data_IF_808773630129
#
_entry.id   IF_808773630129
#
_cell.length_a   1.000
_cell.length_b   1.000
_cell.length_c   1.000
_cell.angle_alpha   90.00
_cell.angle_beta   90.00
_cell.angle_gamma   90.00
#
_symmetry.space_group_name_H-M   'P 1'
#
loop_
_entity.id
_entity.type
_entity.pdbx_description
1 polymer ?
#
# COMPACT_ATOMS: atom_id res chain seq x y z
N UNK A 1 -0.89 8.24 19.89
CA UNK A 1 -1.24 8.61 18.58
C UNK A 1 -1.77 7.57 17.80
N UNK A 2 -2.43 7.78 17.34
CA UNK A 2 -3.12 6.42 16.16
C UNK A 2 -2.75 6.40 15.22
N UNK A 3 -2.25 5.77 14.15
CA UNK A 3 -1.70 5.49 12.91
C UNK A 3 -2.85 4.11 12.32
N UNK A 4 -3.33 4.10 11.08
CA UNK A 4 -4.01 3.52 10.44
C UNK A 4 -2.83 2.98 9.34
N UNK A 5 -3.04 1.70 8.73
CA UNK A 5 -2.52 1.26 7.78
C UNK A 5 -3.10 0.64 6.66
N UNK A 6 -3.49 1.04 5.46
CA UNK A 6 -3.90 0.41 4.36
C UNK A 6 -2.76 -0.51 3.62
N UNK A 7 -3.09 -1.66 3.54
CA UNK A 7 -2.25 -2.39 2.51
C UNK A 7 -1.98 -2.25 1.24
N UNK A 8 -1.78 -3.19 0.18
CA UNK A 8 -1.76 -3.13 -1.18
C UNK A 8 -2.97 -3.56 -1.46
N UNK A 9 -3.87 -2.70 -2.02
CA UNK A 9 -5.60 -3.03 -2.15
C UNK A 9 -5.37 -3.23 -3.71
N UNK A 10 -4.36 -3.27 -4.78
CA UNK A 10 -4.19 -3.52 -6.11
C UNK A 10 -5.40 -3.47 -6.86
N UNK A 11 -6.21 -2.45 -6.76
CA UNK A 11 -7.18 -1.95 -7.56
C UNK A 11 -7.05 -2.09 -9.46
N UNK A 12 -7.79 -2.83 -9.88
CA UNK A 12 -8.36 -3.39 -11.49
C UNK A 12 -9.46 -2.94 -12.01
N UNK A 13 -9.92 -3.00 -13.28
CA UNK A 13 -11.31 -2.66 -13.94
C UNK A 13 -11.99 -4.06 -13.15
N UNK A 14 -13.35 -3.87 -12.51
CA UNK A 14 -13.99 -5.25 -12.11
C UNK A 14 -13.73 -5.46 -10.58
N UNK A 15 -12.70 -4.74 -10.00
CA UNK A 15 -12.28 -5.13 -8.79
C UNK A 15 -13.39 -4.81 -7.83
N UNK A 16 -13.97 -5.82 -6.43
CA UNK A 16 -14.78 -5.69 -6.11
C UNK A 16 -14.05 -4.59 -5.06
N UNK A 17 -14.76 -3.52 -4.16
CA UNK A 17 -14.33 -2.40 -4.20
C UNK A 17 -15.13 -1.88 -2.49
N UNK A 18 -16.57 -2.66 -1.86
CA UNK A 18 -17.04 -2.66 -0.95
C UNK A 18 -16.53 -2.81 0.67
N UNK A 19 -14.83 -3.39 0.45
CA UNK A 19 -13.85 -3.51 1.68
C UNK A 19 -13.43 -2.34 2.09
N UNK A 20 -13.35 -1.20 0.94
CA UNK A 20 -12.86 0.17 1.26
C UNK A 20 -13.74 1.03 1.59
N UNK A 21 -15.35 1.31 1.46
CA UNK A 21 -16.27 1.77 1.91
C UNK A 21 -16.33 1.57 3.35
N UNK A 22 -16.45 -0.19 3.51
CA UNK A 22 -16.26 -0.67 4.97
C UNK A 22 -14.99 -0.23 5.94
N UNK A 23 -14.06 -0.27 5.37
CA UNK A 23 -13.01 0.48 6.00
C UNK A 23 -13.02 2.06 6.49
N UNK A 24 -13.33 2.54 5.22
CA UNK A 24 -13.86 4.07 5.70
C UNK A 24 -14.29 4.34 6.71
N UNK A 25 -15.52 3.35 6.89
CA UNK A 25 -16.38 3.88 7.86
C UNK A 25 -15.84 3.30 9.41
N UNK A 26 -15.00 2.80 9.28
CA UNK A 26 -14.09 1.86 10.25
C UNK A 26 -13.11 2.70 11.28
N UNK A 27 -12.68 3.41 10.20
CA UNK A 27 -11.53 4.46 10.44
C UNK A 27 -11.98 5.85 10.84
N UNK A 28 -13.24 6.22 10.39
CA UNK A 28 -13.88 7.28 11.02
C UNK A 28 -14.93 6.98 12.27
N UNK A 29 -14.79 5.93 12.47
CA UNK A 29 -15.72 5.36 14.14
C UNK A 29 -14.20 5.63 14.95
N UNK A 30 -13.26 5.03 14.76
CA UNK A 30 -12.53 4.37 15.56
C UNK A 30 -11.17 6.13 15.47
N UNK A 31 -11.00 7.12 14.51
CA UNK A 31 -10.28 8.54 14.60
C UNK A 31 -8.87 7.85 14.16
N UNK A 32 -7.95 7.12 14.00
CA UNK A 32 -6.49 7.39 13.83
C UNK A 32 -6.51 8.82 13.74
N UNK A 33 -5.02 9.02 14.05
CA UNK A 33 -4.76 10.89 14.28
C UNK A 33 -3.63 10.67 12.25
N UNK A 34 -3.97 9.75 11.66
CA UNK A 34 -2.87 9.52 10.49
C UNK A 34 -3.21 8.39 10.13
N UNK A 35 -3.54 8.04 8.58
CA UNK A 35 -4.18 7.14 7.92
C UNK A 35 -2.67 6.64 6.74
N UNK A 36 -2.07 5.73 6.52
CA UNK A 36 -0.93 5.46 5.81
C UNK A 36 -1.33 4.41 5.00
N UNK A 37 -1.53 5.04 3.56
CA UNK A 37 -1.28 3.58 2.03
C UNK A 37 -0.59 3.26 2.23
N UNK A 38 -0.03 2.48 2.23
CA UNK A 38 1.25 1.85 1.98
C UNK A 38 1.89 1.59 0.81
N UNK A 39 1.06 2.16 -0.32
CA UNK A 39 0.96 1.90 -1.77
C UNK A 39 0.01 0.67 -2.64
N UNK A 40 0.54 0.37 -3.86
CA UNK A 40 -0.05 -0.71 -4.87
C UNK A 40 -1.64 -0.20 -4.63
N UNK A 41 -1.92 1.10 -4.40
CA UNK A 41 -3.44 0.96 -4.51
C UNK A 41 -3.51 0.73 -5.94
N UNK A 42 -3.41 1.12 -7.10
CA UNK A 42 -3.83 0.55 -8.28
C UNK A 42 -3.16 -0.37 -8.52
N UNK A 43 -3.75 -2.06 -9.50
CA UNK A 43 -3.16 -2.91 -9.86
C UNK A 43 -2.18 -2.48 -11.30
N UNK A 44 -2.52 -1.63 -11.93
CA UNK A 44 -2.30 -0.96 -13.43
C UNK A 44 -1.50 -2.42 -14.19
N UNK A 45 -2.88 -3.34 -14.37
CA UNK A 45 -2.21 -4.60 -15.05
C UNK A 45 -1.73 -3.76 -16.50
N UNK A 46 -2.52 -3.35 -17.34
CA UNK A 46 -1.93 -2.63 -18.27
C UNK A 46 -0.86 -2.46 -19.04
N UNK A 47 -0.07 -1.74 -17.51
CA UNK A 47 1.37 -1.84 -17.36
C UNK A 47 2.37 -2.66 -17.51
N UNK A 48 1.68 -3.90 -16.93
CA UNK A 48 2.51 -5.39 -16.35
C UNK A 48 3.46 -5.72 -17.68
N UNK A 49 4.47 -5.82 -17.42
CA UNK A 49 5.68 -6.44 -18.42
C UNK A 49 5.49 -7.85 -18.27
N UNK A 50 4.80 -8.76 -16.92
CA UNK A 50 4.57 -10.08 -17.45
C UNK A 50 3.70 -10.76 -18.43
N UNK A 51 2.47 -9.86 -19.27
CA UNK A 51 2.00 -10.05 -19.80
C UNK A 51 2.45 -10.45 -21.52
N UNK A 52 2.33 -11.15 -22.20
CA UNK A 52 2.66 -11.04 -23.27
C UNK A 52 1.82 -11.10 -25.09
N UNK A 53 2.76 -10.16 -25.97
CA UNK A 53 1.19 -10.33 -26.95
C UNK A 53 1.06 -11.45 -27.37
N UNK A 54 -0.60 -11.90 -27.49
CA UNK A 54 -1.05 -13.26 -27.59
C UNK A 54 -1.81 -14.30 -26.14
N UNK A 55 -1.51 -13.64 -24.94
CA UNK A 55 -1.86 -13.47 -23.98
C UNK A 55 -3.37 -13.24 -23.56
N UNK A 56 -4.54 -13.46 -23.30
CA UNK A 56 -5.56 -13.34 -23.11
C UNK A 56 -5.29 -11.88 -21.95
N UNK A 57 -4.23 -11.55 -21.32
CA UNK A 57 -4.52 -9.84 -20.54
C UNK A 57 -4.29 -9.25 -21.34
N UNK A 58 -3.17 -9.51 -22.71
CA UNK A 58 -2.35 -8.61 -23.61
C UNK A 58 -3.68 -7.72 -24.18
N UNK A 59 -4.78 -8.50 -24.49
CA UNK A 59 -5.88 -7.78 -25.67
C UNK A 59 -7.04 -7.02 -24.89
N UNK A 60 -6.51 -7.08 -23.40
CA UNK A 60 -7.61 -6.13 -23.08
C UNK A 60 -6.76 -5.21 -22.15
N UNK A 61 -6.01 -4.41 -22.50
CA UNK A 61 -4.90 -3.71 -21.84
C UNK A 61 -5.87 -1.84 -22.16
N UNK A 62 -6.04 -1.52 -20.89
CA UNK A 62 -6.36 -0.18 -20.78
C UNK A 62 -5.91 0.80 -19.84
N UNK A 63 -5.37 1.31 -19.75
CA UNK A 63 -4.70 2.23 -18.96
C UNK A 63 -5.52 3.11 -18.57
N UNK A 64 -6.63 3.45 -18.84
CA UNK A 64 -7.61 4.61 -18.72
C UNK A 64 -8.36 3.97 -17.85
N UNK A 65 -9.00 2.50 -18.15
CA UNK A 65 -9.55 2.24 -17.24
C UNK A 65 -9.31 1.82 -15.91
N UNK A 66 -7.83 1.29 -16.30
CA UNK A 66 -6.93 1.16 -14.25
C UNK A 66 -6.96 2.23 -13.92
N UNK A 67 -6.81 3.71 -14.37
CA UNK A 67 -7.04 4.58 -13.61
C UNK A 67 -8.15 4.72 -12.62
N UNK A 68 -8.94 4.79 -14.11
CA UNK A 68 -10.73 5.08 -13.38
C UNK A 68 -10.83 4.50 -12.27
N UNK A 69 -10.72 3.22 -12.56
CA UNK A 69 -10.84 1.93 -11.12
C UNK A 69 -10.38 2.21 -10.23
N UNK A 70 -8.73 3.27 -10.09
CA UNK A 70 -8.28 3.04 -8.99
C UNK A 70 -8.95 4.49 -8.15
N UNK A 71 -8.96 5.69 -9.22
CA UNK A 71 -9.56 6.63 -8.72
C UNK A 71 -10.92 6.37 -8.26
N UNK A 72 -11.89 6.08 -8.86
CA UNK A 72 -13.50 5.76 -8.45
C UNK A 72 -13.39 5.33 -6.71
N UNK A 73 -12.27 3.92 -6.52
CA UNK A 73 -12.05 3.23 -5.23
C UNK A 73 -11.52 4.60 -4.09
N UNK A 74 -10.26 5.19 -4.79
CA UNK A 74 -10.04 6.26 -3.89
C UNK A 74 -10.82 7.03 -3.20
N UNK A 75 -12.03 7.67 -4.32
CA UNK A 75 -13.24 8.67 -3.95
C UNK A 75 -13.98 8.14 -2.72
N UNK A 76 -14.51 6.87 -3.58
CA UNK A 76 -15.14 6.16 -2.02
C UNK A 76 -14.99 5.80 -0.90
N UNK A 77 -13.29 5.68 -0.73
CA UNK A 77 -12.76 5.17 0.11
C UNK A 77 -12.78 6.84 1.02
N UNK A 78 -12.31 7.91 0.59
CA UNK A 78 -12.05 9.13 0.84
C UNK A 78 -12.99 9.92 1.55
N UNK A 79 -14.06 9.68 0.52
CA UNK A 79 -15.37 9.80 1.25
C UNK A 79 -15.75 9.44 2.68
N UNK A 80 -15.99 8.53 2.83
CA UNK A 80 -16.19 7.04 3.55
C UNK A 80 -15.78 7.63 5.06
N UNK A 81 -14.18 8.05 4.87
CA UNK A 81 -13.53 8.61 5.93
C UNK A 81 -13.65 9.88 6.07
N UNK A 82 -13.97 10.90 5.78
CA UNK A 82 -14.24 11.90 6.06
C UNK A 82 -15.74 12.69 6.11
N UNK A 83 -16.37 11.86 6.30
CA UNK A 83 -17.79 12.21 6.58
C UNK A 83 -17.83 12.85 8.14
N UNK A 84 -18.85 13.32 8.11
CA UNK A 84 -18.82 13.69 9.76
C UNK A 84 -18.39 14.69 10.37
N UNK A 85 -17.11 15.87 9.39
CA UNK A 85 -16.21 16.26 9.92
C UNK A 85 -15.15 15.65 10.94
N UNK A 86 -14.60 14.35 10.18
CA UNK A 86 -13.23 13.66 10.80
C UNK A 86 -12.35 14.06 9.31
N UNK A 87 -11.37 14.50 9.35
CA UNK A 87 -10.40 14.71 8.25
C UNK A 87 -8.92 14.70 8.97
N UNK A 88 -8.64 12.66 9.14
CA UNK A 88 -7.22 12.77 9.45
C UNK A 88 -6.40 12.95 8.18
N UNK A 89 -4.77 13.32 8.74
CA UNK A 89 -4.03 13.15 7.77
C UNK A 89 -3.51 11.92 7.48
N UNK A 90 -3.70 12.16 5.73
CA UNK A 90 -3.31 10.87 5.10
C UNK A 90 -2.15 11.04 4.07
N UNK A 91 -1.72 10.17 4.49
CA UNK A 91 -0.21 9.54 3.34
C UNK A 91 -0.11 8.96 2.64
N UNK A 92 0.08 8.84 1.60
CA UNK A 92 0.11 8.06 0.03
C UNK A 92 1.35 7.54 -0.08
N UNK A 93 1.90 6.80 0.31
CA UNK A 93 3.86 6.21 -0.03
C UNK A 93 3.14 5.27 -1.81
N UNK A 94 4.13 5.86 -2.73
CA UNK A 94 3.72 5.05 -4.10
C UNK A 94 4.11 3.84 -4.00
N UNK A 95 3.68 2.96 -4.51
CA UNK A 95 3.96 1.77 -4.36
C UNK A 95 4.94 0.91 -5.89
N UNK A 96 5.28 -0.32 -6.28
CA UNK A 96 5.82 -0.54 -7.59
C UNK A 96 4.83 -0.91 -9.17
N UNK A 97 3.64 -1.03 -8.19
CA UNK A 97 2.57 -0.69 -9.13
C UNK A 97 1.83 0.29 -10.07
N UNK A 98 2.04 1.75 -9.39
CA UNK A 98 1.95 2.75 -9.70
C UNK A 98 3.30 3.30 -10.60
N UNK A 99 4.76 2.82 -10.13
CA UNK A 99 5.91 3.30 -10.54
C UNK A 99 5.28 2.63 -12.13
N UNK A 100 4.73 1.73 -12.14
CA UNK A 100 4.63 1.64 -14.15
C UNK A 100 4.51 2.36 -14.76
N UNK A 101 3.67 3.65 -14.60
CA UNK A 101 3.66 4.90 -15.30
C UNK A 101 4.70 5.05 -15.45
N UNK A 102 5.67 5.37 -14.65
CA UNK A 102 7.36 6.21 -14.73
C UNK A 102 7.94 5.18 -15.58
N UNK A 103 8.32 3.82 -15.63
CA UNK A 103 8.64 3.17 -16.06
C UNK A 103 8.14 2.95 -17.46
N UNK A 104 7.01 2.91 -17.91
CA UNK A 104 6.30 2.36 -19.19
C UNK A 104 6.78 4.00 -19.96
N UNK A 105 6.95 4.89 -19.75
CA UNK A 105 7.08 6.43 -19.98
C UNK A 105 8.50 6.66 -20.62
N UNK A 106 9.29 5.78 -19.49
CA UNK A 106 11.08 6.33 -19.68
C UNK A 106 11.00 4.79 -20.94
N UNK A 107 10.22 3.59 -21.14
CA UNK A 107 10.50 2.94 -22.40
C UNK A 107 10.46 3.10 -23.76
N UNK A 108 11.14 2.70 -24.68
CA UNK A 108 11.31 2.85 -25.61
C UNK A 108 10.61 2.86 -26.83
N UNK A 109 9.19 2.27 -26.51
CA UNK A 109 8.55 1.54 -27.26
C UNK A 109 7.47 2.61 -27.00
N UNK A 110 7.49 2.96 -25.81
CA UNK A 110 6.10 3.83 -25.39
C UNK A 110 6.89 5.68 -25.06
N UNK A 111 7.93 5.96 -24.97
CA UNK A 111 8.53 6.76 -25.30
C UNK A 111 7.39 8.12 -25.83
N UNK A 112 7.09 7.82 -27.01
CA UNK A 112 6.42 8.78 -28.25
C UNK A 112 4.80 9.32 -26.91
N UNK A 113 4.68 8.55 -26.33
CA UNK A 113 3.39 8.39 -25.40
C UNK A 113 3.84 8.82 -24.21
N UNK A 114 5.13 9.14 -23.52
CA UNK A 114 5.89 9.44 -22.57
C UNK A 114 4.98 11.26 -21.69
N UNK A 115 4.85 11.77 -22.76
CA UNK A 115 3.85 12.66 -22.15
C UNK A 115 2.65 12.97 -21.85
N UNK A 116 2.30 11.66 -22.16
CA UNK A 116 0.82 11.35 -21.33
C UNK A 116 0.92 10.18 -20.36
N UNK A 117 1.91 9.69 -19.96
CA UNK A 117 2.60 9.03 -18.88
C UNK A 117 3.24 9.54 -17.86
N UNK A 118 2.42 10.56 -17.19
CA UNK A 118 3.04 11.08 -15.92
C UNK A 118 2.56 10.66 -14.93
N UNK A 119 3.17 10.14 -13.75
CA UNK A 119 2.37 9.55 -12.69
C UNK A 119 2.23 10.68 -12.07
N UNK A 120 3.27 11.87 -11.93
CA UNK A 120 2.85 13.29 -11.45
C UNK A 120 1.40 13.81 -11.79
N UNK A 121 1.15 13.49 -12.99
CA UNK A 121 -0.34 14.62 -12.96
C UNK A 121 -1.43 13.42 -13.40
N UNK A 122 -1.37 12.11 -13.52
CA UNK A 122 -2.37 11.39 -13.48
C UNK A 122 -2.74 10.83 -11.59
N UNK A 123 -1.64 10.70 -10.98
CA UNK A 123 -1.76 10.11 -9.24
C UNK A 123 -1.52 11.30 -8.65
N UNK A 124 -0.49 11.66 -8.50
CA UNK A 124 0.21 12.25 -7.25
C UNK A 124 -0.37 13.67 -7.28
N UNK A 125 -0.53 14.56 -8.20
CA UNK A 125 -1.16 15.95 -8.25
C UNK A 125 -2.68 16.07 -7.56
N UNK A 126 -3.13 15.12 -8.37
CA UNK A 126 -4.70 15.11 -7.82
C UNK A 126 -4.99 14.52 -6.66
N UNK A 127 -3.54 13.57 -6.21
CA UNK A 127 -4.17 13.42 -4.87
C UNK A 127 -3.86 14.44 -3.71
N UNK A 128 -3.15 15.21 -3.86
CA UNK A 128 -2.50 16.64 -3.45
C UNK A 128 -3.61 17.34 -3.32
N UNK A 129 -4.53 17.36 -4.21
CA UNK A 129 -5.42 18.27 -4.25
C UNK A 129 -7.05 17.89 -3.44
N UNK A 130 -6.89 16.66 -3.53
CA UNK A 130 -7.48 15.93 -2.51
C UNK A 130 -6.89 16.40 -0.81
N UNK A 131 -6.28 16.35 -0.76
CA UNK A 131 -5.38 16.41 0.62
C UNK A 131 -4.99 15.14 1.02
N UNK A 132 -4.53 14.39 0.22
CA UNK A 132 -3.32 13.34 0.40
C UNK A 132 -2.12 13.35 0.47
N UNK A 133 -0.87 13.28 1.36
CA UNK A 133 0.21 14.02 1.11
C UNK A 133 1.05 13.16 0.82
N UNK A 134 1.27 12.89 -0.80
CA UNK A 134 1.82 12.05 -1.71
C UNK A 134 3.80 11.92 -1.14
N UNK A 135 4.14 10.86 -1.67
CA UNK A 135 5.41 10.39 -1.28
C UNK A 135 6.42 9.23 -2.91
N UNK A 136 6.97 9.73 -3.17
CA UNK A 136 7.44 9.38 -4.45
C UNK A 136 7.75 7.60 -3.95
N UNK A 137 7.77 6.98 -4.82
CA UNK A 137 8.51 5.80 -4.71
C UNK A 137 9.66 5.01 -4.32
N UNK A 138 10.11 4.07 -3.34
CA UNK A 138 10.68 4.56 -2.67
C UNK A 138 11.33 5.49 -1.36
N UNK A 139 10.58 6.42 -1.58
CA UNK A 139 11.10 7.46 -0.50
C UNK A 139 10.54 6.88 1.02
N UNK A 140 11.52 7.15 1.98
CA UNK A 140 11.31 6.43 3.29
C UNK A 140 11.05 7.77 3.94
N UNK A 141 9.47 7.72 4.67
CA UNK A 141 9.14 8.96 5.53
C UNK A 141 9.20 8.80 6.86
N UNK A 142 9.50 9.34 8.08
CA UNK A 142 9.23 8.86 9.11
C UNK A 142 8.26 9.49 9.85
N UNK A 143 7.40 8.82 10.70
CA UNK A 143 5.85 9.50 11.70
C UNK A 143 6.46 8.67 12.95
N UNK A 144 6.70 9.77 14.02
CA UNK A 144 6.29 9.19 15.26
C UNK A 144 7.21 8.50 15.50
N UNK A 145 8.71 8.04 14.79
CA UNK A 145 9.94 7.12 15.17
C UNK A 145 9.56 5.78 14.39
N UNK A 146 9.12 5.86 13.43
CA UNK A 146 8.46 4.32 12.31
C UNK A 146 8.25 5.07 11.38
N UNK A 147 9.44 4.22 10.49
CA UNK A 147 9.83 4.51 9.06
C UNK A 147 8.66 3.82 8.21
N UNK A 148 8.12 4.56 7.33
CA UNK A 148 7.56 3.73 5.99
C UNK A 148 7.87 4.15 4.58
N UNK A 149 7.33 2.83 4.17
CA UNK A 149 7.76 2.83 2.87
C UNK A 149 7.09 2.26 2.31
N UNK A 150 6.62 1.79 0.49
CA UNK A 150 6.01 0.69 0.12
C UNK A 150 6.80 -0.51 0.49
N UNK A 151 8.44 -0.48 -0.08
CA UNK A 151 9.25 -1.42 0.53
C UNK A 151 10.39 -0.83 0.73
N UNK A 152 11.65 -1.26 1.50
CA UNK A 152 12.62 -0.90 1.78
C UNK A 152 13.61 -1.47 0.80
N UNK A 153 14.69 -0.81 0.53
CA UNK A 153 15.15 -1.14 -0.19
C UNK A 153 16.99 -2.26 0.43
N UNK A 154 17.44 -3.54 0.49
CA UNK A 154 18.46 -3.82 1.35
C UNK A 154 19.48 -2.77 1.29
N UNK A 155 20.10 -2.27 2.30
CA UNK A 155 21.19 -1.04 3.07
C UNK A 155 22.77 -2.06 2.30
N UNK A 156 22.54 -3.27 2.45
CA UNK A 156 24.15 -3.96 1.86
C UNK A 156 24.11 -4.90 0.87
N UNK A 157 22.48 -4.03 -0.46
CA UNK A 157 22.57 -4.50 -2.05
C UNK A 157 23.23 -3.44 -3.00
N UNK A 158 23.58 -3.62 -3.99
CA UNK A 158 23.78 -2.72 -5.07
C UNK A 158 22.50 -2.72 -5.89
N UNK A 159 21.75 -3.63 -5.35
CA UNK A 159 20.84 -3.46 -6.31
C UNK A 159 19.65 -2.64 -5.77
N UNK A 160 18.33 -2.04 -5.94
CA UNK A 160 17.26 -1.64 -5.73
C UNK A 160 16.40 -2.51 -5.16
N UNK A 161 16.86 -3.85 -5.00
CA UNK A 161 15.66 -4.83 -4.60
C UNK A 161 14.82 -5.01 -3.38
N UNK A 162 13.85 -5.25 -3.26
CA UNK A 162 13.27 -5.56 -1.56
C UNK A 162 13.78 -6.33 -0.59
N UNK A 163 14.13 -5.68 0.23
CA UNK A 163 14.76 -6.40 1.73
C UNK A 163 13.99 -7.26 1.79
N UNK A 164 14.22 -8.58 1.38
CA UNK A 164 13.87 -10.14 1.88
C UNK A 164 14.18 -10.22 3.24
N UNK A 165 13.95 -11.83 3.50
CA UNK A 165 14.17 -12.59 4.58
C UNK A 165 12.98 -12.27 5.79
N UNK A 166 13.21 -13.27 7.14
CA UNK A 166 12.70 -12.52 8.03
C UNK A 166 12.44 -10.63 8.66
N UNK A 167 10.98 -10.88 9.28
CA UNK A 167 11.29 -9.28 10.36
C UNK A 167 12.57 -9.74 11.51
N UNK A 168 12.76 -9.85 12.10
CA UNK A 168 14.23 -9.55 12.53
C UNK A 168 15.29 -9.34 11.49
N UNK A 169 15.41 -9.68 10.57
CA UNK A 169 16.81 -9.84 9.57
C UNK A 169 16.35 -8.37 8.90
N UNK A 170 15.35 -7.92 8.42
CA UNK A 170 14.67 -6.53 8.40
C UNK A 170 15.15 -5.61 9.21
N UNK A 171 14.72 -5.89 10.89
CA UNK A 171 14.81 -4.96 11.56
C UNK A 171 16.49 -4.79 11.64
N UNK A 172 17.45 -6.09 12.12
CA UNK A 172 18.30 -5.59 11.95
C UNK A 172 19.62 -4.92 10.78
N UNK A 173 19.18 -4.86 9.34
CA UNK A 173 19.28 -4.64 8.35
C UNK A 173 18.85 -3.07 8.16
N UNK A 174 17.88 -2.38 8.55
CA UNK A 174 17.45 -1.17 8.06
C UNK A 174 17.25 -0.49 9.61
N UNK A 175 17.73 -1.03 10.86
CA UNK A 175 18.28 -0.44 12.16
C UNK A 175 17.09 0.15 12.46
N UNK A 176 16.03 0.35 12.45
CA UNK A 176 15.36 1.20 12.83
C UNK A 176 13.36 0.72 12.85
N UNK A 177 12.39 0.92 14.00
CA UNK A 177 11.06 0.39 13.34
C UNK A 177 10.52 0.71 12.00
N UNK A 178 10.02 0.15 11.28
CA UNK A 178 9.52 0.06 10.26
C UNK A 178 8.03 -0.53 10.15
N UNK A 179 7.38 -0.30 8.56
CA UNK A 179 5.96 -0.59 8.46
C UNK A 179 6.21 -0.50 6.87
N UNK A 180 6.30 -1.60 6.20
CA UNK A 180 5.60 -2.01 4.68
C UNK A 180 4.88 -2.26 4.04
N UNK A 181 4.51 -2.35 2.87
CA UNK A 181 3.32 -3.57 2.04
C UNK A 181 4.29 -4.36 1.25
N UNK A 182 4.05 -3.87 -0.25
CA UNK A 182 4.73 -5.18 -1.00
C UNK A 182 4.68 -6.40 -0.99
N UNK A 183 4.68 -7.27 -0.03
CA UNK A 183 5.15 -8.74 0.18
C UNK A 183 3.83 -9.52 0.35
N UNK A 184 2.79 -8.66 0.61
CA UNK A 184 1.47 -9.04 0.53
C UNK A 184 1.16 -10.43 1.88
N UNK A 185 2.40 -10.31 2.51
CA UNK A 185 2.20 -11.91 3.65
C UNK A 185 2.49 -10.93 4.76
N UNK A 186 1.56 -10.65 5.58
CA UNK A 186 1.80 -10.05 6.98
C UNK A 186 2.39 -10.89 7.76
N UNK A 187 3.71 -9.76 7.89
CA UNK A 187 4.64 -10.35 9.64
C UNK A 187 4.81 -9.54 9.78
N UNK A 188 4.75 -9.41 11.73
CA UNK A 188 5.48 -8.86 12.54
C UNK A 188 6.36 -9.54 13.52
N UNK A 189 7.36 -8.64 13.94
CA UNK A 189 8.11 -8.83 14.93
C UNK A 189 8.95 -7.76 15.70
N UNK A 190 9.99 -8.00 16.78
CA UNK A 190 10.53 -7.25 17.35
C UNK A 190 12.27 -7.01 17.67
N UNK A 191 12.66 -6.35 17.87
CA UNK A 191 14.14 -6.95 18.75
C UNK A 191 14.64 -5.42 19.88
N UNK A 192 15.55 -5.64 20.47
CA UNK A 192 16.03 -4.59 21.54
C UNK A 192 17.11 -4.90 21.08
N UNK A 193 17.66 -3.29 21.25
CA UNK A 193 18.51 -2.94 21.31
C UNK A 193 19.88 -2.55 22.45
N UNK A 194 21.01 -2.71 22.26
CA UNK A 194 21.47 -2.92 23.70
C UNK A 194 21.54 -1.59 24.43
N UNK A 195 21.08 -0.71 24.40
CA UNK A 195 20.62 0.37 25.24
C UNK A 195 18.45 -0.15 25.96
N UNK A 196 18.27 -1.34 25.41
CA UNK A 196 16.52 -1.72 26.16
C UNK A 196 15.88 -1.13 25.16
N UNK A 197 16.01 -0.31 24.01
CA UNK A 197 15.07 0.43 23.25
C UNK A 197 14.30 -0.80 21.90
N UNK A 198 13.31 -0.47 22.25
CA UNK A 198 12.42 -2.04 21.59
C UNK A 198 12.09 -1.26 20.07
N UNK A 199 12.68 -1.99 18.71
CA UNK A 199 12.22 -1.63 17.94
C UNK A 199 11.12 -2.72 16.82
N UNK A 200 10.41 -2.06 16.50
CA UNK A 200 9.28 -2.87 15.69
C UNK A 200 8.83 -3.25 14.00
N UNK A 201 8.95 -4.62 13.23
CA UNK A 201 9.28 -4.61 11.97
C UNK A 201 7.76 -4.75 11.88
N UNK A 202 6.81 -4.18 10.56
CA UNK A 202 5.40 -4.54 10.15
C UNK A 202 5.87 -4.61 8.95
N UNK A 203 5.11 -5.41 8.08
CA UNK A 203 4.61 -6.26 6.82
C UNK A 203 3.45 -6.03 6.87
N UNK A 204 2.58 -5.05 6.11
CA UNK A 204 1.24 -5.28 6.71
C UNK A 204 0.41 -6.34 5.79
N UNK A 205 0.59 -7.28 5.31
CA UNK A 205 -0.12 -7.74 4.08
C UNK A 205 -0.50 -7.44 2.68
N UNK A 206 -2.44 -7.89 2.73
CA UNK A 206 -2.80 -7.14 1.47
C UNK A 206 -4.39 -6.94 2.36
N UNK A 207 -4.94 -5.85 1.27
CA UNK A 207 -6.53 -5.50 1.27
C UNK A 207 -6.85 -5.30 0.25
N UNK A 208 -7.18 -7.07 -0.62
CA UNK A 208 -8.46 -6.99 -1.36
C UNK A 208 -8.85 -8.31 -1.44
N UNK A 209 -9.89 -8.57 -2.35
CA UNK A 209 -10.97 -9.76 -2.16
C UNK A 209 -10.60 -11.11 -3.11
N UNK A 210 -9.86 -10.72 -4.24
CA UNK A 210 -9.72 -11.41 -5.19
C UNK A 210 -8.19 -12.59 -4.97
N UNK A 211 -9.14 -13.98 -5.56
CA UNK A 211 -8.34 -14.81 -5.46
C UNK A 211 -7.18 -14.58 -6.57
N UNK A 212 -5.63 -15.25 -6.37
CA UNK A 212 -4.99 -14.65 -7.50
C UNK A 212 -4.64 -16.09 -8.16
N UNK A 213 -5.12 -16.56 -9.27
CA UNK A 213 -4.72 -18.32 -9.22
C UNK A 213 -3.10 -18.52 -9.86
N UNK A 214 -2.32 -17.60 -9.80
CA UNK A 214 -0.86 -17.58 -9.75
C UNK A 214 0.06 -17.74 -9.06
N UNK A 215 -0.69 -17.63 -7.49
CA UNK A 215 -0.40 -17.70 -6.21
C UNK A 215 -0.54 -19.34 -5.72
N UNK A 216 -1.27 -20.10 -6.27
CA UNK A 216 -1.88 -21.50 -6.15
C UNK A 216 -2.53 -21.28 -4.57
N UNK A 217 -3.29 -22.30 -4.29
CA UNK A 217 -3.99 -22.45 -3.28
C UNK A 217 -3.43 -22.04 -1.86
N UNK A 218 -2.44 -22.49 -1.74
CA UNK A 218 -1.60 -22.68 -0.33
C UNK A 218 -1.32 -21.27 0.18
N UNK A 219 -0.84 -20.28 -0.86
CA UNK A 219 -0.45 -19.07 -0.32
C UNK A 219 -1.21 -18.12 -0.66
N UNK A 220 -2.82 -18.43 -1.07
CA UNK A 220 -4.26 -17.68 -0.62
C UNK A 220 -4.77 -17.97 0.38
N UNK A 221 -4.60 -19.00 0.69
CA UNK A 221 -4.55 -19.20 2.32
C UNK A 221 -3.97 -18.90 3.55
N UNK A 222 -2.85 -18.54 3.17
CA UNK A 222 -1.86 -18.34 3.93
C UNK A 222 -2.07 -16.32 3.71
N UNK A 223 -2.53 -15.79 3.07
CA UNK A 223 -2.22 -14.37 3.00
C UNK A 223 -3.64 -13.69 3.98
N UNK A 224 -3.29 -12.83 4.37
CA UNK A 224 -4.10 -12.07 5.64
C UNK A 224 -4.47 -10.90 5.02
N UNK A 225 -5.88 -10.87 4.93
CA UNK A 225 -6.47 -9.21 4.64
C UNK A 225 -7.02 -8.54 5.19
N UNK A 226 -6.32 -7.05 5.36
CA UNK A 226 -7.15 -6.46 6.56
C UNK A 226 -6.56 -4.99 6.59
N UNK A 227 -6.74 -3.89 7.88
CA UNK A 227 -6.06 -2.81 7.93
C UNK A 227 -5.52 -3.18 9.24
N UNK A 228 -4.72 -2.47 9.45
CA UNK A 228 -4.07 -2.26 10.42
C UNK A 228 -3.45 -1.14 11.37
N UNK A 229 -3.86 -1.38 13.09
CA UNK A 229 -4.78 -0.02 13.71
C UNK A 229 -3.34 -0.31 14.67
N UNK A 230 -1.93 1.10 14.87
CA UNK A 230 -1.22 1.11 15.95
C UNK A 230 -1.68 2.08 16.82
N UNK A 231 -1.55 1.58 17.99
CA UNK A 231 -2.24 2.58 19.09
C UNK A 231 -1.02 2.87 19.98
N UNK A 232 -0.78 4.13 20.88
CA UNK A 232 -0.28 4.41 21.47
C UNK A 232 1.18 4.93 20.89
N UNK A 233 0.89 5.24 19.61
CA UNK A 233 2.32 5.63 18.52
C UNK A 233 3.42 6.73 19.22
N UNK A 234 4.40 5.97 19.78
CA UNK A 234 5.25 6.50 20.51
C UNK A 234 7.09 6.33 20.26
N UNK A 235 7.85 7.41 19.66
CA UNK A 235 9.31 7.16 19.62
C UNK A 235 9.13 5.49 18.76
N UNK A 236 9.19 5.19 17.89
CA UNK A 236 8.73 3.78 17.20
C UNK A 236 8.40 2.49 17.77
N UNK A 237 7.28 2.42 18.70
CA UNK A 237 6.62 1.85 19.35
C UNK A 237 5.25 1.81 19.96
N UNK A 238 4.68 0.69 19.52
CA UNK A 238 3.49 0.75 19.04
C UNK A 238 2.72 -0.16 19.91
N UNK A 239 1.37 -0.29 19.98
CA UNK A 239 0.20 -1.49 19.85
C UNK A 239 -0.42 -1.97 19.00
N UNK A 240 -0.02 -2.83 18.39
CA UNK A 240 -0.99 -3.42 16.96
C UNK A 240 -2.21 -4.49 17.45
N UNK A 241 -3.41 -3.55 16.60
CA UNK A 241 -4.55 -4.14 16.20
C UNK A 241 -4.86 -4.55 14.67
N UNK A 242 -5.22 -5.47 15.22
CA UNK A 242 -5.42 -6.33 13.46
C UNK A 242 -6.85 -6.16 13.00
N UNK A 243 -7.67 -5.72 12.17
CA UNK A 243 -8.89 -5.81 11.97
C UNK A 243 -8.82 -6.31 10.83
N UNK A 244 -9.51 -7.49 10.53
CA UNK A 244 -9.37 -8.34 9.29
C UNK A 244 -10.37 -7.87 8.21
N UNK A 245 -10.44 -8.09 7.22
CA UNK A 245 -11.28 -7.66 6.15
C UNK A 245 -12.59 -8.58 5.98
N UNK A 246 -12.67 -9.52 6.93
CA UNK A 246 -14.26 -10.27 6.65
C UNK A 246 -14.60 -9.63 7.76
N UNK A 247 -14.40 -9.11 9.19
CA UNK A 247 -14.70 -8.37 10.50
C UNK A 247 -15.03 -7.11 9.50
N UNK A 248 -14.41 -6.25 9.03
CA UNK A 248 -15.32 -5.55 8.09
C UNK A 248 -16.32 -4.96 7.66
N UNK A 249 -16.25 -6.30 6.54
CA UNK A 249 -17.65 -6.31 5.68
C UNK A 249 -18.59 -6.54 6.40
N UNK A 250 -18.74 -7.74 7.38
CA UNK A 250 -19.82 -8.48 8.22
C UNK A 250 -20.02 -7.08 8.87
N UNK A 251 -19.70 -6.17 9.69
CA UNK A 251 -19.88 -4.56 10.83
C UNK A 251 -19.84 -3.65 9.77
N UNK A 252 -19.55 -3.09 8.72
CA UNK A 252 -19.42 -1.66 8.04
C UNK A 252 -20.01 -1.89 6.40
N UNK A 253 -19.70 -3.21 6.36
CA UNK A 253 -20.24 -3.40 5.13
C UNK A 253 -21.54 -2.52 4.52
#
# INVERSE_FOLDING_TARGET
>A
MKHAMIPDTQIYPGSKTGHLLAAGKYLRKHKPDKIIIIGDWWDMPSLSSYDRPGDKGWETKDVHADLTAGWDAMKTFLAAVRARNYDPEIHYCVGNHEDRITRAADSAVTRMLGKYLSLEELILSPLDDLGVKTHPFLKVIQLNGICYSHYFVNPSSLLSNPIGGTIENKLKNLGHSFTMGHQQQKQTGEIYTCNGQRRRGLVCGRFYQDYHPYLGPQKNAQSWSGILMKHEVKQGDYDLMEVSMSYLLKEYG
#
